data_IF_838310490021
#
_entry.id   IF_838310490021
#
_cell.length_a   1.000
_cell.length_b   1.000
_cell.length_c   1.000
_cell.angle_alpha   90.00
_cell.angle_beta   90.00
_cell.angle_gamma   90.00
#
_symmetry.space_group_name_H-M   'P 1'
#
loop_
_entity.id
_entity.type
_entity.pdbx_description
1 polymer ?
#
# COMPACT_ATOMS: atom_id res chain seq x y z
N UNK A 1 21.89 41.49 8.61
CA UNK A 1 21.53 40.42 8.49
C UNK A 1 21.00 39.12 8.73
N UNK A 2 21.26 39.22 10.35
CA UNK A 2 20.39 38.58 11.52
C UNK A 2 18.75 38.95 11.29
N UNK A 3 18.18 39.93 11.08
CA UNK A 3 16.62 39.99 10.68
C UNK A 3 16.61 39.24 9.60
N UNK A 4 16.89 38.78 8.11
CA UNK A 4 16.41 38.22 7.12
C UNK A 4 16.41 36.63 7.31
N UNK A 5 18.13 36.08 8.05
CA UNK A 5 17.37 35.04 8.70
C UNK A 5 16.12 34.29 9.72
N UNK A 6 16.48 35.86 10.87
CA UNK A 6 15.00 35.13 11.66
C UNK A 6 13.54 35.33 11.17
N UNK A 7 13.34 36.09 9.93
CA UNK A 7 11.96 35.97 9.42
C UNK A 7 12.26 34.91 8.45
N UNK A 8 13.27 34.42 7.65
CA UNK A 8 13.38 33.18 7.22
C UNK A 8 12.48 31.92 7.93
N UNK A 9 13.00 31.36 9.22
CA UNK A 9 12.34 30.86 10.18
C UNK A 9 11.17 30.91 10.73
N UNK A 10 10.89 32.19 11.02
CA UNK A 10 9.10 32.51 10.95
C UNK A 10 8.43 31.99 10.07
N UNK A 11 8.69 32.49 8.93
CA UNK A 11 8.35 32.14 8.14
C UNK A 11 8.04 30.62 7.26
N UNK A 12 9.07 29.78 6.92
CA UNK A 12 9.44 28.33 7.17
C UNK A 12 8.54 28.02 8.56
N UNK A 13 8.19 28.35 9.85
CA UNK A 13 7.75 27.84 10.91
C UNK A 13 6.16 27.64 10.72
N UNK A 14 5.70 28.78 9.86
CA UNK A 14 4.07 29.31 9.68
C UNK A 14 4.08 28.58 8.14
N UNK A 15 4.71 27.99 6.84
CA UNK A 15 4.94 28.08 5.94
C UNK A 15 4.44 26.52 5.93
N UNK A 16 5.54 25.64 6.75
CA UNK A 16 5.26 24.30 6.94
C UNK A 16 3.72 23.69 7.42
N UNK A 17 3.44 24.01 8.45
CA UNK A 17 1.83 23.66 9.06
C UNK A 17 0.98 23.95 7.81
N UNK A 18 1.41 24.94 7.66
CA UNK A 18 -0.32 25.51 6.11
C UNK A 18 0.24 24.48 5.33
N UNK A 19 1.00 24.51 4.67
CA UNK A 19 1.60 23.56 3.60
C UNK A 19 0.43 21.73 3.99
N UNK A 20 1.45 21.75 5.23
CA UNK A 20 0.32 20.14 5.28
C UNK A 20 -1.02 20.44 6.00
N UNK A 21 -1.60 21.07 6.22
CA UNK A 21 -3.40 21.47 6.32
C UNK A 21 -3.88 21.29 5.03
N UNK A 22 -2.88 21.83 3.81
CA UNK A 22 -3.20 22.21 2.51
C UNK A 22 -3.67 20.43 1.76
N UNK A 23 -2.51 19.95 2.15
CA UNK A 23 -2.37 19.01 1.58
C UNK A 23 -3.91 17.74 2.59
N UNK A 24 -3.64 18.05 3.33
CA UNK A 24 -4.60 16.94 4.18
C UNK A 24 -6.23 17.58 3.38
N UNK A 25 -6.66 18.84 3.47
CA UNK A 25 -7.81 19.62 2.50
C UNK A 25 -8.10 18.89 1.24
N UNK A 26 -7.07 18.79 0.94
CA UNK A 26 -6.77 18.71 -1.07
C UNK A 26 -6.41 17.59 -1.07
N UNK A 27 -6.72 16.53 0.09
CA UNK A 27 -6.70 15.09 0.00
C UNK A 27 -7.59 14.79 -1.46
N UNK A 28 -8.23 14.71 -1.31
CA UNK A 28 -9.38 14.48 -2.65
C UNK A 28 -8.50 14.67 -4.04
N UNK A 29 -7.83 15.47 -4.27
CA UNK A 29 -6.90 15.77 -5.67
C UNK A 29 -5.63 15.17 -5.29
N UNK A 30 -4.62 15.04 -4.55
CA UNK A 30 -3.43 15.32 -3.88
C UNK A 30 -3.23 13.37 -3.95
N UNK A 31 -4.26 12.58 -3.72
CA UNK A 31 -4.22 10.91 -3.43
C UNK A 31 -4.42 10.82 -5.00
N UNK A 32 -5.06 11.12 -5.78
CA UNK A 32 -5.01 10.67 -7.23
C UNK A 32 -3.93 11.32 -7.92
N UNK A 33 -3.97 12.11 -7.78
CA UNK A 33 -2.76 12.79 -8.47
C UNK A 33 -1.40 12.10 -8.43
N UNK A 34 -0.71 11.41 -7.14
CA UNK A 34 0.39 11.09 -6.63
C UNK A 34 0.42 9.59 -6.52
N UNK A 35 -1.15 8.75 -6.99
CA UNK A 35 -1.35 7.77 -7.66
C UNK A 35 -1.71 7.30 -8.90
N UNK A 36 -1.43 8.54 -9.65
CA UNK A 36 -1.35 8.61 -11.07
C UNK A 36 -0.30 8.87 -11.53
N UNK A 37 0.67 9.96 -10.67
CA UNK A 37 1.90 9.68 -11.22
C UNK A 37 2.53 8.57 -11.03
N UNK A 38 2.51 7.52 -10.09
CA UNK A 38 3.28 6.12 -9.75
C UNK A 38 2.70 5.29 -10.89
N UNK A 39 1.33 4.99 -11.38
CA UNK A 39 0.97 4.46 -12.38
C UNK A 39 1.33 4.69 -13.97
N UNK A 40 1.51 5.76 -14.27
CA UNK A 40 2.23 6.55 -15.02
C UNK A 40 3.68 6.52 -14.85
N UNK A 41 4.15 6.41 -14.34
CA UNK A 41 6.12 6.06 -14.16
C UNK A 41 6.13 4.20 -14.12
N UNK A 42 5.00 3.96 -13.79
CA UNK A 42 4.73 2.09 -14.10
C UNK A 42 5.07 1.86 -15.47
N UNK A 43 3.66 3.00 -16.52
CA UNK A 43 3.57 2.73 -17.80
C UNK A 43 4.29 3.10 -18.69
N UNK A 44 4.95 4.08 -18.47
CA UNK A 44 6.10 4.64 -19.55
C UNK A 44 7.22 3.89 -20.49
N UNK A 45 7.93 2.86 -19.19
CA UNK A 45 8.44 2.54 -19.78
C UNK A 45 7.78 1.40 -21.20
N UNK A 46 6.83 0.81 -21.32
CA UNK A 46 5.52 -0.09 -21.83
C UNK A 46 5.26 1.17 -23.17
N UNK A 47 5.23 2.09 -23.18
CA UNK A 47 4.85 3.32 -23.67
C UNK A 47 6.13 3.42 -25.15
N UNK A 48 6.59 3.91 -24.12
CA UNK A 48 8.59 3.69 -25.12
C UNK A 48 8.87 2.92 -25.76
N UNK A 49 8.92 1.43 -25.29
CA UNK A 49 9.09 0.37 -26.08
C UNK A 49 7.87 -0.13 -27.39
N UNK A 50 6.91 0.47 -27.09
CA UNK A 50 5.67 0.22 -27.94
C UNK A 50 5.98 1.18 -29.24
N UNK A 51 6.45 2.62 -28.77
CA UNK A 51 6.95 3.89 -29.64
C UNK A 51 7.87 3.62 -30.38
N UNK A 52 8.86 2.59 -30.28
CA UNK A 52 10.69 1.89 -30.91
C UNK A 52 9.71 0.84 -31.62
N UNK A 53 8.27 0.47 -31.33
CA UNK A 53 8.31 -0.61 -32.26
C UNK A 53 7.63 -0.34 -33.55
N UNK A 54 7.45 1.41 -33.46
CA UNK A 54 6.54 1.62 -34.52
C UNK A 54 5.31 1.93 -34.24
N UNK A 55 4.69 1.73 -33.02
CA UNK A 55 3.20 2.32 -32.97
C UNK A 55 3.51 3.83 -32.46
N UNK A 56 2.09 4.57 -32.67
CA UNK A 56 1.81 5.67 -32.65
C UNK A 56 2.00 6.34 -31.50
N UNK A 57 2.25 7.37 -30.66
CA UNK A 57 2.10 7.88 -29.52
C UNK A 57 0.65 7.54 -28.88
N UNK A 58 -0.32 7.93 -29.68
CA UNK A 58 -1.64 7.78 -29.10
C UNK A 58 -1.98 6.45 -29.11
N UNK A 59 -1.22 5.17 -30.01
CA UNK A 59 -1.75 3.73 -30.11
C UNK A 59 -1.35 3.19 -29.05
N UNK A 60 0.50 3.67 -28.46
CA UNK A 60 0.74 3.15 -27.73
C UNK A 60 -0.14 3.66 -25.75
N UNK A 61 -0.75 5.07 -26.04
CA UNK A 61 -1.22 5.65 -24.93
C UNK A 61 -2.77 4.56 -24.71
N UNK A 62 -3.41 4.23 -25.96
CA UNK A 62 -4.69 3.65 -25.61
C UNK A 62 -4.24 2.00 -25.22
N UNK A 63 -2.93 1.15 -25.24
CA UNK A 63 -2.87 -0.07 -25.30
C UNK A 63 -2.75 0.35 -23.68
N UNK A 64 -1.87 0.98 -22.89
CA UNK A 64 -1.48 1.25 -21.91
C UNK A 64 -3.03 1.46 -20.81
N UNK A 65 -3.60 2.40 -21.30
CA UNK A 65 -5.13 2.77 -20.58
C UNK A 65 -5.55 1.54 -20.93
N UNK A 66 -6.07 0.67 -21.71
CA UNK A 66 -6.79 -0.32 -21.89
C UNK A 66 -6.15 -1.77 -21.11
N UNK A 67 -4.84 -2.16 -20.86
CA UNK A 67 -4.62 -2.68 -20.01
C UNK A 67 -4.38 -2.25 -18.39
N UNK A 68 -4.31 -0.96 -18.25
CA UNK A 68 -5.03 -0.45 -16.93
C UNK A 68 -6.01 -0.78 -16.37
N UNK A 69 -7.10 -0.71 -17.37
CA UNK A 69 -8.46 -1.00 -17.39
C UNK A 69 -8.80 -2.04 -16.71
N UNK A 70 -8.16 -3.16 -17.96
CA UNK A 70 -7.93 -4.92 -17.74
C UNK A 70 -7.38 -5.25 -16.28
N UNK A 71 -6.44 -4.53 -15.53
CA UNK A 71 -5.91 -4.87 -14.36
C UNK A 71 -7.32 -4.62 -13.10
N UNK A 72 -7.59 -3.24 -13.55
CA UNK A 72 -8.92 -2.64 -12.75
C UNK A 72 -10.01 -4.04 -12.39
N UNK A 73 -10.62 -4.29 -13.83
CA UNK A 73 -11.56 -5.13 -14.16
C UNK A 73 -11.43 -6.46 -13.55
N UNK A 74 -9.77 -6.83 -13.82
CA UNK A 74 -9.62 -8.37 -13.03
C UNK A 74 -9.42 -8.26 -11.45
N UNK A 75 -9.03 -7.02 -10.81
CA UNK A 75 -9.31 -6.75 -9.36
C UNK A 75 -10.83 -6.55 -8.94
N UNK A 76 -11.19 -6.13 -9.78
CA UNK A 76 -12.98 -5.90 -9.65
C UNK A 76 -13.74 -7.34 -9.44
N UNK A 77 -13.04 -8.02 -10.20
CA UNK A 77 -13.96 -9.39 -10.54
C UNK A 77 -13.46 -10.23 -9.26
N UNK A 78 -12.17 -10.36 -8.78
CA UNK A 78 -11.57 -10.95 -7.63
C UNK A 78 -12.41 -10.26 -6.01
N UNK A 79 -12.34 -9.20 -6.19
CA UNK A 79 -13.30 -8.33 -4.83
C UNK A 79 -14.51 -9.29 -4.99
N UNK A 80 -15.51 -9.21 -5.91
CA UNK A 80 -16.72 -9.59 -6.23
C UNK A 80 -16.57 -11.19 -5.58
N UNK A 81 -15.73 -12.09 -6.28
CA UNK A 81 -15.34 -13.55 -5.87
C UNK A 81 -15.11 -13.50 -4.46
N UNK A 82 -14.30 -12.83 -3.72
CA UNK A 82 -14.15 -12.81 -2.59
C UNK A 82 -15.44 -12.21 -1.54
N UNK A 83 -16.05 -11.70 -2.14
CA UNK A 83 -17.69 -11.25 -1.29
C UNK A 83 -18.30 -12.20 -0.97
N UNK A 84 -18.98 -12.69 -2.46
CA UNK A 84 -19.10 -13.94 -2.18
C UNK A 84 -18.93 -15.29 -1.65
N UNK A 85 -17.68 -15.47 -1.75
CA UNK A 85 -17.23 -16.42 -0.48
C UNK A 85 -17.31 -16.11 0.86
N UNK A 86 -17.35 -14.86 1.43
CA UNK A 86 -17.90 -14.30 2.42
C UNK A 86 -19.17 -14.84 3.14
N UNK A 87 -20.58 -14.12 1.88
CA UNK A 87 -21.41 -14.00 1.82
C UNK A 87 -22.02 -15.47 2.11
N UNK A 88 -21.65 -16.33 1.76
CA UNK A 88 -22.28 -18.00 1.27
C UNK A 88 -21.93 -18.99 2.54
N UNK A 89 -20.78 -18.17 3.71
CA UNK A 89 -20.54 -19.13 4.76
C UNK A 89 -20.84 -18.89 6.08
N UNK A 90 -21.65 -17.60 5.64
CA UNK A 90 -22.37 -16.71 7.55
C UNK A 90 -22.62 -17.41 8.61
N UNK A 91 -23.04 -18.63 8.62
CA UNK A 91 -23.82 -18.96 9.81
C UNK A 91 -23.09 -20.34 10.11
N UNK A 92 -22.32 -20.82 9.63
CA UNK A 92 -21.49 -22.36 10.04
C UNK A 92 -20.50 -21.25 10.92
N UNK A 93 -19.81 -20.34 9.53
CA UNK A 93 -18.52 -19.75 10.57
C UNK A 93 -18.17 -19.26 11.83
N UNK A 94 -19.20 -18.43 11.77
CA UNK A 94 -19.30 -17.77 12.98
C UNK A 94 -20.16 -18.42 14.64
N UNK A 95 -20.73 -19.63 13.96
CA UNK A 95 -21.04 -20.18 15.09
C UNK A 95 -19.67 -21.04 15.82
N UNK A 96 -18.91 -21.72 14.83
CA UNK A 96 -17.51 -21.62 15.00
C UNK A 96 -16.64 -21.21 15.80
N UNK A 97 -16.66 -19.81 15.21
CA UNK A 97 -15.84 -18.54 15.72
C UNK A 97 -16.08 -18.35 17.10
N UNK A 98 -17.86 -18.51 17.52
CA UNK A 98 -17.87 -18.03 18.87
C UNK A 98 -17.49 -19.37 19.90
N UNK A 99 -17.80 -20.66 19.56
CA UNK A 99 -17.69 -21.40 20.14
C UNK A 99 -15.81 -21.72 20.65
N UNK A 100 -15.17 -21.16 19.44
CA UNK A 100 -13.30 -21.37 19.92
C UNK A 100 -13.04 -20.07 20.82
N UNK A 101 -13.34 -18.74 20.53
CA UNK A 101 -13.12 -17.95 21.15
C UNK A 101 -13.52 -18.19 22.59
N UNK A 102 -14.79 -18.50 22.65
CA UNK A 102 -15.24 -18.75 24.19
C UNK A 102 -14.14 -19.77 24.84
N UNK A 103 -13.86 -20.88 24.46
CA UNK A 103 -13.73 -22.28 24.65
C UNK A 103 -11.70 -21.57 24.96
N UNK A 104 -11.48 -19.98 24.15
CA UNK A 104 -9.51 -19.86 24.28
C UNK A 104 -9.84 -18.83 25.35
N UNK A 105 -11.33 -18.29 25.66
CA UNK A 105 -10.86 -17.22 26.70
C UNK A 105 -11.24 -17.93 27.88
N UNK A 106 -11.98 -19.44 28.22
CA UNK A 106 -12.33 -20.05 29.06
C UNK A 106 -10.91 -20.72 29.70
N UNK A 107 -10.00 -20.86 28.67
CA UNK A 107 -8.76 -21.59 29.02
C UNK A 107 -7.79 -20.37 30.00
N UNK A 108 -7.77 -19.17 29.18
CA UNK A 108 -7.34 -18.21 29.88
C UNK A 108 -7.26 -17.94 30.96
N UNK A 109 -8.85 -17.75 30.89
CA UNK A 109 -9.22 -17.33 32.69
C UNK A 109 -9.03 -18.51 33.57
N UNK A 110 -9.11 -19.96 33.06
CA UNK A 110 -8.55 -20.85 34.07
C UNK A 110 -6.89 -20.85 34.10
N UNK A 111 -6.14 -20.83 33.30
CA UNK A 111 -4.52 -20.34 33.64
C UNK A 111 -4.46 -19.21 34.34
N UNK A 112 -5.20 -18.42 34.14
CA UNK A 112 -4.93 -16.84 35.25
C UNK A 112 -5.89 -17.29 36.56
N UNK A 113 -6.71 -17.88 36.33
CA UNK A 113 -7.04 -18.50 37.98
C UNK A 113 -8.35 -16.97 38.17
N UNK A 114 -9.20 -16.38 36.92
CA UNK A 114 -9.88 -15.65 37.03
C UNK A 114 -11.56 -16.23 36.98
N UNK A 115 -12.12 -15.34 38.07
CA UNK A 115 -13.92 -15.98 38.10
C UNK A 115 -14.50 -16.15 37.02
N UNK A 116 -15.56 -16.52 36.48
CA UNK A 116 -16.30 -16.91 34.98
C UNK A 116 -17.18 -16.10 35.23
N UNK A 117 -17.59 -15.12 35.33
CA UNK A 117 -19.03 -14.12 35.42
C UNK A 117 -18.87 -13.41 34.04
N UNK A 118 -18.10 -13.11 33.35
CA UNK A 118 -18.62 -11.42 32.57
C UNK A 118 -18.46 -12.18 31.26
N UNK A 119 -17.61 -13.04 30.51
CA UNK A 119 -16.90 -13.26 29.22
C UNK A 119 -18.10 -13.54 28.28
N UNK A 120 -19.18 -14.66 28.22
CA UNK A 120 -19.59 -15.56 27.01
C UNK A 120 -20.33 -14.20 26.75
N UNK A 121 -20.67 -13.33 27.20
CA UNK A 121 -22.08 -12.48 26.52
C UNK A 121 -21.99 -11.20 26.07
N UNK A 122 -20.28 -11.09 26.90
CA UNK A 122 -19.65 -9.33 26.05
C UNK A 122 -19.47 -9.42 24.27
N UNK A 123 -18.76 -10.30 23.89
CA UNK A 123 -18.72 -10.49 22.23
C UNK A 123 -20.49 -10.79 21.44
N UNK A 124 -21.26 -11.90 22.35
CA UNK A 124 -22.38 -11.81 21.77
C UNK A 124 -23.19 -10.47 21.65
N UNK A 125 -23.24 -9.57 22.55
CA UNK A 125 -23.37 -8.60 22.96
C UNK A 125 -23.51 -7.49 21.66
N UNK A 126 -21.80 -7.80 21.38
CA UNK A 126 -21.02 -6.54 20.56
C UNK A 126 -21.74 -6.82 18.99
N UNK A 127 -21.58 -8.39 18.71
CA UNK A 127 -22.02 -8.83 17.60
C UNK A 127 -23.28 -8.69 17.18
N UNK A 128 -24.07 -8.74 17.82
CA UNK A 128 -25.83 -8.33 17.96
C UNK A 128 -25.97 -7.43 18.02
N UNK A 129 -25.50 -6.39 18.98
CA UNK A 129 -25.98 -4.95 18.55
C UNK A 129 -25.39 -3.96 17.49
N UNK A 130 -23.90 -4.76 16.88
CA UNK A 130 -23.59 -4.00 15.80
C UNK A 130 -24.23 -4.66 14.43
N UNK A 131 -25.35 -6.38 14.33
CA UNK A 131 -26.07 -6.08 13.08
C UNK A 131 -27.00 -5.26 13.06
N UNK A 132 -27.26 -4.47 13.39
CA UNK A 132 -28.22 -3.11 12.53
C UNK A 132 -27.19 -2.20 12.28
N UNK A 133 -25.89 -2.21 12.68
CA UNK A 133 -25.22 -0.91 12.22
C UNK A 133 -24.45 -1.50 10.91
N UNK A 134 -24.73 -2.36 10.36
CA UNK A 134 -24.82 -2.07 8.56
C UNK A 134 -24.98 -0.90 8.08
N UNK A 135 -25.24 0.06 8.14
CA UNK A 135 -25.60 1.55 7.56
C UNK A 135 -25.03 1.41 6.23
N UNK A 136 -26.15 1.03 4.82
CA UNK A 136 -26.15 0.78 3.80
C UNK A 136 -25.52 2.14 3.16
N UNK A 137 -25.80 3.25 3.39
CA UNK A 137 -25.57 4.62 3.49
C UNK A 137 -24.27 5.01 3.31
N UNK A 138 -23.53 4.36 4.28
CA UNK A 138 -21.86 3.94 4.43
C UNK A 138 -21.39 3.44 3.62
N UNK A 139 -21.85 2.15 3.19
CA UNK A 139 -21.39 1.41 2.01
C UNK A 139 -21.26 2.21 0.86
N UNK A 140 -22.88 2.59 0.15
CA UNK A 140 -22.57 3.42 -0.75
C UNK A 140 -22.08 4.93 -1.01
N UNK A 141 -21.92 5.45 0.43
CA UNK A 141 -20.84 6.66 0.55
C UNK A 141 -19.15 6.20 0.62
N UNK A 142 -18.91 4.69 0.99
CA UNK A 142 -17.69 4.37 0.51
C UNK A 142 -17.31 3.93 -1.14
N UNK A 143 -18.18 3.49 -1.17
CA UNK A 143 -18.43 2.96 -3.10
C UNK A 143 -18.42 4.23 -3.81
N UNK A 144 -19.17 5.36 -3.85
CA UNK A 144 -19.41 6.50 -4.22
C UNK A 144 -17.92 7.13 -4.23
N UNK A 145 -16.79 7.27 -3.21
CA UNK A 145 -15.77 8.20 -3.25
C UNK A 145 -14.90 7.21 -3.72
N UNK A 146 -14.68 5.82 -3.50
CA UNK A 146 -13.86 4.79 -4.19
C UNK A 146 -13.74 4.94 -5.63
N UNK A 147 -15.50 4.83 -6.77
CA UNK A 147 -15.54 4.96 -7.62
C UNK A 147 -14.88 6.62 -8.56
N UNK A 148 -14.95 7.87 -7.21
CA UNK A 148 -14.64 9.03 -7.66
C UNK A 148 -13.38 8.55 -7.96
N UNK A 149 -12.71 8.52 -6.90
CA UNK A 149 -10.63 8.27 -6.79
C UNK A 149 -10.56 7.59 -7.82
N UNK A 150 -11.20 6.47 -8.51
CA UNK A 150 -10.46 5.64 -9.58
C UNK A 150 -10.93 6.77 -10.72
N UNK A 151 -11.66 7.15 -11.20
CA UNK A 151 -12.04 8.06 -11.93
C UNK A 151 -11.24 9.58 -11.95
N UNK A 152 -10.89 10.01 -11.47
CA UNK A 152 -9.67 10.83 -11.41
C UNK A 152 -8.85 10.27 -11.06
N UNK A 153 -8.35 9.22 -10.36
CA UNK A 153 -6.90 8.66 -11.06
C UNK A 153 -6.90 8.33 -12.48
N UNK A 154 -7.75 7.51 -12.73
CA UNK A 154 -7.47 7.37 -14.52
C UNK A 154 -7.28 8.56 -15.46
N UNK A 155 -8.28 9.52 -14.71
CA UNK A 155 -8.07 11.13 -15.65
C UNK A 155 -6.54 11.57 -15.60
N UNK A 156 -6.26 11.56 -14.40
CA UNK A 156 -4.93 12.14 -14.42
C UNK A 156 -3.73 10.67 -14.75
N UNK A 157 -3.84 10.09 -14.67
CA UNK A 157 -3.08 8.95 -15.54
C UNK A 157 -3.00 9.01 -17.25
N UNK A 158 -3.85 9.04 -17.62
CA UNK A 158 -4.45 9.68 -18.95
C UNK A 158 -3.75 11.43 -19.43
N UNK A 159 -3.87 11.97 -19.00
CA UNK A 159 -3.17 13.37 -18.90
C UNK A 159 -1.60 13.58 -18.58
N UNK A 160 -1.12 12.50 -17.48
CA UNK A 160 0.19 12.46 -17.48
C UNK A 160 1.15 11.82 -18.63
N UNK A 161 0.37 10.78 -19.11
CA UNK A 161 1.04 9.68 -19.91
C UNK A 161 0.72 10.62 -21.26
N UNK A 162 -0.67 11.40 -21.64
CA UNK A 162 -0.32 12.40 -22.81
C UNK A 162 0.54 12.98 -22.84
N UNK A 163 1.08 13.71 -21.86
CA UNK A 163 1.87 15.22 -21.27
C UNK A 163 3.22 14.09 -21.63
N UNK A 164 3.60 12.90 -20.98
CA UNK A 164 4.76 12.81 -20.60
C UNK A 164 6.26 12.71 -21.23
N UNK A 165 5.90 12.65 -22.98
CA UNK A 165 7.00 13.03 -23.87
C UNK A 165 7.52 14.83 -24.02
N UNK A 166 6.77 15.54 -23.45
CA UNK A 166 6.95 16.65 -23.31
C UNK A 166 7.55 16.77 -21.87
N UNK A 167 7.94 16.15 -20.77
CA UNK A 167 8.05 16.36 -19.42
C UNK A 167 9.26 16.38 -19.20
N UNK A 168 10.28 15.48 -20.09
CA UNK A 168 11.64 15.79 -20.62
C UNK A 168 12.07 16.81 -20.99
N UNK A 169 11.47 17.44 -22.06
CA UNK A 169 11.56 18.94 -22.56
C UNK A 169 11.57 19.74 -21.76
N UNK A 170 10.27 19.87 -20.52
CA UNK A 170 9.87 21.29 -20.08
C UNK A 170 10.62 21.06 -18.82
N UNK A 171 11.07 20.08 -18.19
CA UNK A 171 12.29 19.72 -17.21
C UNK A 171 13.71 19.83 -17.63
N UNK A 172 14.02 19.57 -18.98
CA UNK A 172 15.16 19.95 -19.62
C UNK A 172 15.48 21.31 -19.88
N UNK A 173 14.41 22.28 -20.29
CA UNK A 173 14.60 23.60 -20.43
C UNK A 173 14.14 24.58 -18.99
N UNK A 174 13.26 23.70 -17.96
CA UNK A 174 13.52 24.33 -16.41
C UNK A 174 14.44 24.42 -15.42
N UNK A 175 15.51 23.02 -16.29
CA UNK A 175 16.67 22.58 -14.99
C UNK A 175 17.70 23.16 -16.17
N UNK A 176 17.90 23.71 -17.48
CA UNK A 176 18.64 24.38 -17.92
C UNK A 176 19.19 26.01 -17.34
N UNK A 177 18.54 26.24 -16.44
CA UNK A 177 18.16 27.30 -15.93
C UNK A 177 19.09 27.82 -14.96
N UNK A 178 18.90 26.29 -13.87
CA UNK A 178 19.97 26.45 -12.56
C UNK A 178 20.45 25.30 -12.84
N UNK A 179 22.17 25.26 -12.29
CA UNK A 179 22.90 24.83 -12.29
C UNK A 179 22.87 23.03 -11.37
N UNK A 180 21.90 22.95 -10.89
CA UNK A 180 21.61 22.41 -9.99
C UNK A 180 20.85 21.12 -9.87
N UNK A 181 20.32 20.29 -11.05
CA UNK A 181 19.93 19.10 -11.69
C UNK A 181 20.44 18.75 -13.07
N UNK A 182 21.21 17.52 -12.81
CA UNK A 182 21.60 16.93 -14.37
C UNK A 182 20.87 15.94 -14.90
N UNK A 183 20.16 15.99 -15.82
CA UNK A 183 19.69 14.90 -16.68
C UNK A 183 19.44 13.71 -16.63
N UNK A 184 20.75 13.14 -16.34
CA UNK A 184 21.16 12.12 -15.59
C UNK A 184 20.40 11.39 -14.09
N UNK A 185 20.42 12.97 -13.31
CA UNK A 185 19.88 12.62 -12.25
C UNK A 185 18.55 12.28 -12.12
N UNK A 186 17.66 13.15 -13.34
CA UNK A 186 16.10 12.70 -13.37
C UNK A 186 15.86 11.45 -13.76
N UNK A 187 16.80 10.81 -14.98
CA UNK A 187 16.45 9.82 -15.74
C UNK A 187 16.94 8.71 -14.25
N UNK A 188 17.82 9.15 -13.70
CA UNK A 188 18.22 8.09 -12.36
C UNK A 188 16.85 7.83 -11.82
N UNK A 189 16.30 8.91 -11.41
CA UNK A 189 14.99 9.00 -10.25
C UNK A 189 13.89 7.79 -10.79
N UNK A 190 13.73 8.72 -12.37
CA UNK A 190 12.38 7.65 -12.76
C UNK A 190 12.72 6.18 -12.98
N UNK A 191 13.74 5.67 -13.08
CA UNK A 191 14.54 4.45 -13.29
C UNK A 191 14.20 3.70 -11.82
N UNK A 192 14.66 4.31 -10.85
CA UNK A 192 14.42 3.85 -9.37
C UNK A 192 13.35 3.59 -9.28
N UNK A 193 12.87 4.67 -8.89
CA UNK A 193 10.81 4.86 -8.39
C UNK A 193 10.33 3.47 -9.54
N UNK A 194 10.33 3.30 -10.96
CA UNK A 194 10.15 2.55 -11.62
C UNK A 194 10.49 0.94 -11.31
N UNK A 195 11.53 0.67 -10.90
CA UNK A 195 12.22 -0.80 -10.03
C UNK A 195 11.35 -0.91 -9.18
N UNK A 196 11.05 -0.13 -8.01
CA UNK A 196 10.63 0.10 -6.81
C UNK A 196 8.91 -0.20 -7.21
N UNK A 197 8.46 0.17 -7.72
CA UNK A 197 6.88 -0.13 -7.66
C UNK A 197 7.12 -1.68 -9.03
N UNK A 198 7.90 -1.55 -9.66
CA UNK A 198 7.57 -2.94 -9.86
C UNK A 198 8.34 -4.45 -9.18
N UNK A 199 8.96 -4.38 -8.77
CA UNK A 199 9.82 -4.99 -7.72
C UNK A 199 8.48 -5.01 -6.54
N UNK A 200 7.75 -3.85 -6.40
CA UNK A 200 6.66 -4.38 -5.30
C UNK A 200 5.31 -5.21 -5.63
N UNK A 201 5.22 -4.17 -6.87
CA UNK A 201 4.03 -5.05 -7.48
C UNK A 201 4.24 -6.48 -7.43
N UNK A 202 5.46 -7.00 -8.10
CA UNK A 202 5.94 -8.45 -8.73
C UNK A 202 5.63 -9.28 -7.27
N UNK A 203 6.36 -9.06 -5.94
CA UNK A 203 6.67 -9.60 -4.92
C UNK A 203 5.01 -9.72 -4.13
N UNK A 204 4.30 -8.52 -4.22
CA UNK A 204 3.24 -8.58 -3.68
C UNK A 204 2.27 -9.77 -4.03
N UNK A 205 2.59 -10.09 -5.65
CA UNK A 205 1.59 -10.70 -6.28
C UNK A 205 1.75 -12.30 -6.52
N UNK A 206 3.36 -12.82 -5.64
CA UNK A 206 3.63 -13.09 -5.56
C UNK A 206 3.29 -13.77 -4.21
N UNK A 207 3.23 -13.22 -2.92
CA UNK A 207 3.17 -13.03 -1.38
C UNK A 207 1.10 -13.28 -2.06
N UNK A 208 0.82 -13.22 -2.50
CA UNK A 208 -0.96 -13.13 -2.79
C UNK A 208 -1.06 -14.61 -3.14
N UNK A 209 -0.57 -14.81 -4.37
CA UNK A 209 -0.50 -16.13 -4.67
C UNK A 209 -0.74 -17.58 -3.37
N UNK A 210 0.55 -16.98 -2.94
CA UNK A 210 1.26 -17.78 -1.87
C UNK A 210 -0.03 -17.97 -0.89
N UNK A 211 -0.85 -16.85 -0.75
CA UNK A 211 -1.24 -16.94 0.38
C UNK A 211 -2.36 -17.96 0.15
N UNK A 212 -3.05 -17.41 -1.28
CA UNK A 212 -4.61 -18.01 -1.85
C UNK A 212 -4.04 -19.98 -1.68
N UNK A 213 -2.42 -20.47 -2.06
CA UNK A 213 -2.20 -21.35 -2.20
C UNK A 213 -2.24 -21.95 -0.87
N UNK A 214 -1.75 -21.50 -0.09
CA UNK A 214 -2.07 -22.06 1.26
C UNK A 214 -2.99 -22.23 1.90
N UNK A 215 -4.01 -21.43 1.64
CA UNK A 215 -5.13 -21.80 2.01
C UNK A 215 -6.07 -22.74 1.51
N UNK A 216 -6.07 -22.86 0.29
CA UNK A 216 -6.54 -23.96 -0.59
C UNK A 216 -5.71 -25.39 0.34
N UNK A 217 -4.50 -25.40 0.54
CA UNK A 217 -3.50 -26.13 0.84
C UNK A 217 -4.08 -27.44 2.20
N UNK A 218 -4.39 -26.10 3.02
CA UNK A 218 -4.93 -26.18 4.52
C UNK A 218 -6.08 -26.73 4.72
N UNK A 219 -7.11 -26.25 3.42
CA UNK A 219 -8.75 -25.85 3.93
C UNK A 219 -8.94 -24.86 4.34
N UNK A 220 -8.35 -23.99 4.53
CA UNK A 220 -8.90 -22.50 4.70
C UNK A 220 -9.98 -21.91 4.13
N UNK A 221 -11.30 -21.71 4.23
CA UNK A 221 -11.91 -20.94 4.12
C UNK A 221 -11.78 -19.00 3.46
N UNK A 222 -11.91 -18.87 2.02
CA UNK A 222 -11.65 -17.31 1.30
C UNK A 222 -10.67 -17.56 1.31
N UNK A 223 -10.37 -18.44 -0.02
CA UNK A 223 -8.49 -18.41 -0.82
C UNK A 223 -8.18 -17.24 -0.90
N UNK A 224 -9.23 -16.82 -2.08
CA UNK A 224 -9.34 -15.72 -3.05
C UNK A 224 -9.40 -14.64 -2.48
N UNK A 225 -10.22 -14.03 -1.05
CA UNK A 225 -10.10 -12.95 -0.40
C UNK A 225 -8.49 -12.75 0.64
N UNK A 226 -8.62 -13.84 1.16
CA UNK A 226 -6.65 -13.80 1.79
C UNK A 226 -5.65 -13.97 0.88
N UNK A 227 -5.39 -13.83 -0.48
CA UNK A 227 -4.61 -13.22 -1.36
C UNK A 227 -4.85 -12.34 -2.05
N UNK A 228 -6.17 -11.56 -2.11
CA UNK A 228 -6.07 -10.34 -2.75
C UNK A 228 -5.92 -9.59 -1.55
N UNK A 229 -6.65 -9.44 -0.28
CA UNK A 229 -5.97 -8.77 0.96
C UNK A 229 -4.31 -8.53 1.31
N UNK A 230 -3.82 -9.82 1.33
CA UNK A 230 -2.17 -10.00 1.64
C UNK A 230 -1.53 -8.85 0.02
N UNK A 231 -1.92 -9.30 -1.42
CA UNK A 231 -1.67 -8.38 -1.88
C UNK A 231 -1.27 -7.08 -1.40
N UNK A 232 -2.79 -6.30 -1.32
CA UNK A 232 -3.29 -5.23 -1.15
C UNK A 232 -2.42 -4.85 0.43
N UNK A 233 -2.52 -5.33 1.27
CA UNK A 233 -2.14 -4.75 2.52
C UNK A 233 -0.33 -5.25 2.21
N UNK A 234 -0.01 -5.80 1.43
CA UNK A 234 1.57 -6.09 1.41
C UNK A 234 2.47 -4.81 0.68
N UNK A 235 1.39 -3.35 -0.12
CA UNK A 235 1.65 -2.43 -0.55
C UNK A 235 2.01 -1.30 0.90
N UNK A 236 2.03 -1.31 1.84
CA UNK A 236 2.02 -0.69 3.39
C UNK A 236 3.48 -1.65 3.83
N UNK A 237 4.98 -1.32 3.53
CA UNK A 237 6.08 -1.55 4.26
C UNK A 237 6.15 -2.21 5.34
N UNK A 238 6.43 -3.11 5.63
CA UNK A 238 6.43 -3.79 6.93
C UNK A 238 5.33 -4.16 8.17
N UNK A 239 4.99 -3.46 7.91
CA UNK A 239 3.54 -3.76 8.87
C UNK A 239 1.97 -4.44 8.17
N UNK A 240 2.40 -3.99 6.95
CA UNK A 240 1.44 -4.50 6.33
C UNK A 240 1.82 -6.52 5.96
N UNK A 241 2.78 -6.42 5.59
CA UNK A 241 3.57 -8.31 6.00
C UNK A 241 2.93 -8.47 7.41
N UNK A 242 3.32 -8.09 8.33
CA UNK A 242 2.95 -8.35 10.15
C UNK A 242 1.26 -8.88 9.90
N UNK A 243 0.90 -7.94 9.70
CA UNK A 243 -0.71 -7.71 10.26
C UNK A 243 -1.45 -8.96 9.05
N UNK A 244 -1.00 -8.94 8.16
CA UNK A 244 -1.46 -10.36 7.03
C UNK A 244 -1.04 -11.37 7.65
N UNK A 245 -0.12 -11.60 8.00
CA UNK A 245 0.31 -13.26 9.10
C UNK A 245 -0.82 -13.59 10.17
N UNK A 246 -0.84 -11.94 10.82
CA UNK A 246 -1.26 -12.39 12.28
C UNK A 246 -3.10 -12.57 11.74
N UNK A 247 -3.76 -11.67 10.60
CA UNK A 247 -4.69 -12.26 10.56
C UNK A 247 -5.77 -13.34 9.70
N UNK A 248 -4.41 -13.70 8.96
CA UNK A 248 -4.77 -14.79 8.69
C UNK A 248 -4.87 -16.20 9.29
N UNK A 249 -3.81 -16.05 9.97
CA UNK A 249 -3.63 -17.40 11.17
C UNK A 249 -4.63 -17.15 12.35
N UNK A 250 -4.81 -15.63 12.59
CA UNK A 250 -6.15 -15.82 13.60
C UNK A 250 -7.55 -16.54 13.35
N UNK A 251 -7.64 -16.11 11.71
CA UNK A 251 -8.70 -16.39 11.18
C UNK A 251 -8.88 -17.80 11.25
N UNK A 252 -7.77 -18.52 10.89
CA UNK A 252 -7.26 -20.09 10.31
C UNK A 252 -7.51 -20.67 11.95
N UNK A 253 -6.85 -20.17 13.04
CA UNK A 253 -7.25 -20.63 14.40
C UNK A 253 -8.64 -20.88 14.65
N UNK A 254 -9.84 -20.20 14.15
CA UNK A 254 -11.17 -20.29 14.11
C UNK A 254 -11.46 -21.58 13.33
N UNK A 255 -11.42 -21.89 12.48
CA UNK A 255 -11.46 -23.39 11.25
C UNK A 255 -10.81 -24.55 11.71
N UNK A 256 -9.42 -24.53 11.82
CA UNK A 256 -8.42 -25.37 11.78
C UNK A 256 -8.48 -25.93 13.45
N UNK A 257 -8.88 -27.55 13.53
CA UNK A 257 -9.23 -28.09 14.80
C UNK A 257 -7.98 -28.50 15.41
N UNK A 258 -7.20 -28.90 14.73
CA UNK A 258 -5.49 -29.57 14.62
C UNK A 258 -4.89 -28.40 15.33
N UNK A 259 -3.92 -28.30 16.41
CA UNK A 259 -2.81 -27.26 16.57
C UNK A 259 -1.83 -27.55 15.90
N UNK A 260 -1.46 -28.86 15.40
CA UNK A 260 0.00 -29.32 14.79
C UNK A 260 -0.44 -28.53 13.38
N UNK A 261 -1.27 -28.70 12.25
CA UNK A 261 -2.14 -28.29 11.57
C UNK A 261 -1.98 -26.15 11.39
N UNK A 262 -2.27 -26.44 12.41
CA UNK A 262 -2.39 -24.43 12.64
C UNK A 262 -1.02 -24.02 12.56
N UNK A 263 0.18 -24.55 13.44
CA UNK A 263 1.25 -24.43 13.19
C UNK A 263 2.24 -24.62 12.07
N UNK A 264 2.10 -25.49 11.28
CA UNK A 264 2.43 -25.72 10.04
C UNK A 264 1.26 -24.87 8.80
N UNK A 265 0.12 -24.43 9.55
CA UNK A 265 -0.25 -23.51 8.17
C UNK A 265 0.64 -22.07 8.36
N UNK A 266 0.95 -21.54 10.13
CA UNK A 266 1.48 -20.22 10.65
C UNK A 266 2.75 -20.77 9.69
N UNK A 267 3.76 -21.64 9.87
CA UNK A 267 4.73 -21.72 9.38
C UNK A 267 4.99 -21.50 7.49
N UNK A 268 4.28 -21.99 7.10
CA UNK A 268 3.92 -22.01 5.80
C UNK A 268 3.68 -20.27 4.99
N UNK A 269 2.62 -19.77 5.73
CA UNK A 269 2.43 -18.45 5.60
C UNK A 269 3.38 -17.49 5.83
N UNK A 270 3.98 -17.50 7.39
CA UNK A 270 5.01 -16.65 7.43
C UNK A 270 6.37 -17.38 6.48
N UNK A 271 6.54 -18.12 6.71
CA UNK A 271 7.90 -18.82 5.62
C UNK A 271 7.59 -18.04 3.93
N UNK A 272 6.11 -17.77 3.81
CA UNK A 272 5.93 -17.57 1.96
C UNK A 272 6.44 -15.85 2.20
N UNK A 273 5.81 -15.05 3.60
CA UNK A 273 6.07 -13.51 3.57
C UNK A 273 7.76 -13.26 3.81
N UNK A 274 7.90 -13.81 4.80
CA UNK A 274 9.80 -14.22 4.92
C UNK A 274 10.62 -14.01 3.24
N UNK A 275 10.50 -15.14 2.92
CA UNK A 275 10.93 -15.45 1.51
C UNK A 275 10.49 -14.30 0.30
N UNK A 276 9.20 -13.56 -0.12
CA UNK A 276 9.12 -12.53 -0.93
C UNK A 276 9.39 -10.95 -0.23
N UNK A 277 9.02 -10.72 1.00
CA UNK A 277 8.85 -9.64 1.47
C UNK A 277 10.28 -9.22 2.32
N UNK A 278 10.79 -10.14 3.21
CA UNK A 278 12.27 -9.91 3.76
C UNK A 278 13.54 -10.09 2.67
N UNK A 279 13.35 -11.60 2.33
CA UNK A 279 14.50 -11.84 1.56
C UNK A 279 14.61 -11.17 0.07
N UNK A 280 13.24 -11.53 -0.84
CA UNK A 280 13.66 -11.42 -2.19
C UNK A 280 13.62 -9.87 -2.82
N UNK A 281 12.37 -9.80 -1.84
CA UNK A 281 11.82 -7.84 -2.09
C UNK A 281 13.44 -7.02 -2.18
N UNK A 282 14.14 -7.21 -0.84
CA UNK A 282 15.63 -6.41 -0.86
C UNK A 282 16.78 -6.62 -2.01
N UNK A 283 16.55 -7.98 -2.13
CA UNK A 283 17.52 -8.60 -3.36
C UNK A 283 17.36 -7.59 -4.61
N UNK A 284 15.97 -7.47 -5.00
CA UNK A 284 15.41 -7.18 -6.03
C UNK A 284 15.59 -5.85 -6.20
N UNK A 285 15.19 -5.30 -5.20
CA UNK A 285 15.29 -3.47 -5.13
C UNK A 285 17.02 -3.18 -4.99
N UNK A 286 17.83 -3.46 -4.20
CA UNK A 286 19.02 -3.97 -4.41
C UNK A 286 19.58 -2.62 -3.87
N UNK A 287 20.44 -1.75 -3.13
CA UNK A 287 21.35 -1.13 -2.48
C UNK A 287 20.73 0.31 -2.79
N UNK A 288 20.13 0.85 -3.84
CA UNK A 288 19.51 2.07 -4.29
C UNK A 288 18.04 2.39 -3.24
N UNK A 289 17.59 1.72 -2.73
CA UNK A 289 16.70 1.55 -1.66
C UNK A 289 17.01 1.74 -0.19
N UNK A 290 18.29 1.56 0.11
CA UNK A 290 18.58 1.89 1.80
C UNK A 290 17.65 2.81 2.57
N UNK A 291 16.76 2.86 2.84
CA UNK A 291 16.22 4.19 3.86
C UNK A 291 16.57 3.36 5.42
N UNK A 292 16.05 4.20 6.17
CA UNK A 292 16.71 3.54 7.80
C UNK A 292 15.21 3.34 7.93
N UNK A 293 14.75 2.07 8.68
CA UNK A 293 13.81 1.50 8.72
C UNK A 293 12.94 2.53 9.94
N UNK A 294 13.46 3.46 10.81
CA UNK A 294 12.74 4.30 11.41
C UNK A 294 12.30 5.25 10.97
N UNK A 295 13.20 5.90 10.09
CA UNK A 295 12.42 6.70 8.68
C UNK A 295 11.23 6.41 7.92
N UNK A 296 11.23 4.99 7.62
CA UNK A 296 10.41 4.38 6.71
C UNK A 296 9.50 4.55 7.94
N UNK A 297 8.83 3.59 9.29
CA UNK A 297 8.35 3.67 10.07
C UNK A 297 7.48 4.96 10.51
N UNK A 298 8.28 6.61 10.77
CA UNK A 298 8.06 7.61 10.89
C UNK A 298 7.24 8.15 9.61
N UNK A 299 7.64 8.03 8.14
CA UNK A 299 7.09 8.39 6.95
C UNK A 299 5.61 7.93 6.82
N UNK A 300 5.84 6.38 7.04
CA UNK A 300 4.49 5.50 6.92
C UNK A 300 2.95 6.18 8.09
N UNK A 301 3.84 6.38 9.07
CA UNK A 301 2.57 7.27 10.59
C UNK A 301 2.49 8.30 9.71
N UNK A 302 3.59 9.70 9.51
CA UNK A 302 3.09 10.61 8.81
C UNK A 302 2.53 10.70 8.00
N UNK A 303 2.21 10.06 6.99
CA UNK A 303 1.54 9.98 5.44
C UNK A 303 0.05 8.98 5.40
N UNK A 304 0.22 8.25 6.47
CA UNK A 304 -1.07 7.20 7.25
C UNK A 304 -1.95 8.39 8.01
N UNK A 305 -1.28 9.24 8.23
CA UNK A 305 -2.07 10.60 9.49
C UNK A 305 -2.87 11.68 8.36
N UNK A 306 -1.93 11.52 7.12
CA UNK A 306 -2.54 12.46 6.20
C UNK A 306 -3.42 12.39 5.42
N UNK A 307 -3.26 10.82 4.81
CA UNK A 307 -4.00 10.68 4.08
C UNK A 307 -4.51 9.06 4.05
N UNK A 308 -4.70 8.78 5.28
CA UNK A 308 -4.73 7.29 5.68
C UNK A 308 -4.25 6.46 4.63
N UNK A 309 -5.04 5.22 5.09
CA UNK A 309 -4.32 4.17 3.79
C UNK A 309 -3.43 4.18 2.26
N UNK A 310 -4.37 4.99 1.71
CA UNK A 310 -3.84 5.44 0.43
C UNK A 310 -1.77 6.14 0.40
N UNK A 311 -1.79 7.15 1.73
CA UNK A 311 -1.04 7.63 2.12
C UNK A 311 0.27 6.54 2.58
N UNK A 312 0.07 5.69 3.49
CA UNK A 312 0.44 4.10 4.36
C UNK A 312 1.44 3.65 2.65
N UNK A 313 0.52 3.65 1.75
CA UNK A 313 0.93 2.92 0.51
C UNK A 313 2.37 3.51 -0.29
N UNK A 314 2.03 4.88 -0.38
CA UNK A 314 2.65 6.22 -0.83
C UNK A 314 3.78 6.32 0.00
N UNK A 315 3.90 6.15 0.72
CA UNK A 315 4.64 6.68 2.33
C UNK A 315 6.14 6.56 1.53
N UNK A 316 6.44 5.10 1.05
CA UNK A 316 8.05 5.06 0.81
C UNK A 316 8.30 5.95 -0.76
N UNK A 317 7.51 5.25 -1.73
CA UNK A 317 8.00 6.10 -2.81
C UNK A 317 7.98 8.09 -2.57
N UNK A 318 6.80 7.97 -2.24
CA UNK A 318 6.85 9.63 -1.95
C UNK A 318 8.30 9.80 -1.02
N UNK A 319 9.07 9.33 0.12
CA UNK A 319 10.03 9.15 0.73
C UNK A 319 11.00 9.09 0.01
N UNK A 320 11.67 8.37 -1.12
CA UNK A 320 12.42 7.83 -1.71
C UNK A 320 12.38 8.95 -3.10
N UNK A 321 11.55 9.76 -3.29
CA UNK A 321 11.38 10.62 -4.08
C UNK A 321 12.01 12.00 -2.94
N UNK A 322 11.47 11.98 -2.09
CA UNK A 322 12.08 13.40 -1.24
C UNK A 322 13.58 12.96 -0.75
N UNK A 323 13.74 12.04 -0.18
CA UNK A 323 15.48 11.92 -0.44
C UNK A 323 16.35 12.03 -1.56
N UNK A 324 15.97 11.68 -2.46
CA UNK A 324 16.24 12.39 -3.84
C UNK A 324 16.85 13.43 -3.82
N UNK A 325 15.56 14.38 -4.31
CA UNK A 325 15.48 15.99 -3.93
C UNK A 325 16.23 16.33 -3.19
N UNK A 326 16.33 15.79 -1.83
CA UNK A 326 16.94 16.80 -1.08
C UNK A 326 18.87 16.42 -0.99
N UNK A 327 18.94 15.35 -1.65
CA UNK A 327 19.96 15.13 -1.97
C UNK A 327 20.64 15.95 -3.00
N UNK A 328 20.10 16.76 -4.03
CA UNK A 328 20.39 17.46 -4.90
C UNK A 328 20.79 18.87 -4.47
N UNK A 329 20.96 19.03 -3.12
CA UNK A 329 20.74 20.52 -2.49
C UNK A 329 21.90 20.12 -1.64
N UNK A 330 23.27 20.87 -1.69
CA UNK A 330 23.91 21.02 -0.49
C UNK A 330 23.45 21.11 1.04
N UNK A 331 22.68 21.94 1.36
CA UNK A 331 22.40 22.74 2.40
C UNK A 331 21.10 21.70 2.88
N UNK A 332 20.60 20.57 2.21
CA UNK A 332 19.73 19.20 2.77
C UNK A 332 20.29 18.05 2.74
N UNK A 333 21.56 17.97 1.95
CA UNK A 333 22.18 16.85 1.69
C UNK A 333 22.14 15.61 3.70
N UNK A 334 22.31 16.83 4.75
CA UNK A 334 22.40 16.45 5.47
C UNK A 334 21.15 15.72 6.40
N UNK A 335 20.18 16.23 6.05
CA UNK A 335 18.41 15.43 6.08
C UNK A 335 18.89 14.66 5.12
N UNK A 336 18.65 14.22 4.13
CA UNK A 336 19.13 13.23 3.17
C UNK A 336 19.78 12.22 3.66
N UNK A 337 20.66 12.34 4.50
CA UNK A 337 21.75 11.33 5.18
C UNK A 337 20.68 10.14 6.35
N UNK A 338 20.01 11.30 7.20
CA UNK A 338 18.84 11.02 8.10
C UNK A 338 17.98 10.07 7.55
N UNK A 339 17.43 10.08 6.25
CA UNK A 339 16.53 9.19 5.46
C UNK A 339 17.37 8.08 4.64
N UNK A 340 18.89 7.85 4.74
CA UNK A 340 19.78 6.83 4.37
C UNK A 340 20.10 5.99 5.52
N UNK A 341 19.64 4.62 5.41
CA UNK A 341 20.41 3.34 6.26
C UNK A 341 21.63 3.45 6.29
N UNK A 342 22.51 2.65 7.09
CA UNK A 342 23.47 2.14 6.91
C UNK A 342 23.84 1.26 5.84
N UNK A 343 24.84 2.24 5.38
CA UNK A 343 25.64 1.46 3.92
C UNK A 343 25.81 -0.13 4.27
#
# INVERSE_FOLDING_TARGET
>A
MRDIRTTNILLLVIAVPVIFYLLNILSFIFIPLFGSMFIALLFLPLMRWLEKKGVPKIGSLLIAVSLLIGIIFIGSTLIQISSREIMQSDEVFLANANDKITSAILSVEDFFGMTKEHSSNVLLDYFQSNKSSFNIGKILGFANRTITMILMTLFFVVLLMAGSVNLQVIMKDLLFKQEFASIKTFIKIEKDIYKFLIVKFIMSLLTGIGFTLACYAFDVSFPIFWGVFAFAINFVQMIGSVIAVILITLFAFVEIEVPTTLFFFFAVVGGIEILFGAILEPIFMGKTFSINVIAILVMLMFWGYLWGVPGMVMSIPITVLLKIILEQFPKTKKIASLLSGPI
#
